data_IF_865509895923
#
_entry.id   IF_865509895923
#
_cell.length_a   1.000
_cell.length_b   1.000
_cell.length_c   1.000
_cell.angle_alpha   90.00
_cell.angle_beta   90.00
_cell.angle_gamma   90.00
#
_symmetry.space_group_name_H-M   'P 1'
#
loop_
_entity.id
_entity.type
_entity.pdbx_description
1 polymer ?
2 non-polymer ?
3 water ?
#
# COMPACT_ATOMS: atom_id res chain seq x y z
N UNK A 1 21.97 0.67 6.88
CA UNK A 1 22.64 1.39 5.75
C UNK A 1 21.64 2.19 4.93
N UNK A 2 21.16 3.29 5.49
CA UNK A 2 20.21 4.13 4.76
C UNK A 2 20.94 4.86 3.64
N UNK A 3 20.16 5.35 2.70
CA UNK A 3 20.77 6.12 1.61
C UNK A 3 21.61 7.24 2.21
N UNK A 4 22.65 7.71 1.53
CA UNK A 4 23.53 8.78 1.90
C UNK A 4 22.78 10.10 2.06
N UNK A 5 23.32 10.99 2.89
CA UNK A 5 22.72 12.23 3.20
C UNK A 5 22.02 13.04 2.18
N UNK A 6 22.37 13.69 1.11
CA UNK A 6 21.22 14.45 0.47
C UNK A 6 20.90 13.84 -0.86
N UNK A 7 20.58 12.53 -0.80
CA UNK A 7 20.32 11.76 -2.01
C UNK A 7 18.92 11.20 -2.17
N UNK A 8 18.65 10.81 -3.41
CA UNK A 8 17.43 10.26 -3.88
C UNK A 8 17.52 8.75 -4.12
N UNK A 9 16.31 8.15 -4.12
CA UNK A 9 16.20 6.74 -4.45
C UNK A 9 14.84 6.50 -5.12
N UNK A 10 14.68 5.37 -5.78
CA UNK A 10 13.45 4.94 -6.41
C UNK A 10 13.34 3.41 -6.22
N UNK A 11 12.13 2.91 -6.29
CA UNK A 11 11.88 1.50 -6.23
C UNK A 11 10.50 1.08 -6.71
N UNK A 12 10.30 -0.25 -6.63
CA UNK A 12 9.04 -0.85 -7.05
C UNK A 12 8.69 -1.92 -6.06
N UNK A 13 7.44 -2.34 -6.00
CA UNK A 13 7.06 -3.38 -5.03
C UNK A 13 5.93 -4.21 -5.63
N UNK A 14 5.79 -5.41 -5.13
CA UNK A 14 4.69 -6.30 -5.44
C UNK A 14 3.94 -6.46 -4.10
N UNK A 15 2.63 -6.25 -4.14
CA UNK A 15 1.90 -6.38 -2.88
C UNK A 15 0.79 -7.40 -2.93
N UNK A 16 0.37 -7.83 -1.77
CA UNK A 16 -0.73 -8.72 -1.56
C UNK A 16 -1.55 -8.22 -0.36
N UNK A 17 -2.85 -8.28 -0.57
CA UNK A 17 -3.77 -7.93 0.50
C UNK A 17 -4.83 -9.02 0.59
N UNK A 18 -4.98 -9.60 1.76
CA UNK A 18 -5.91 -10.67 2.03
C UNK A 18 -7.38 -10.38 2.03
N UNK A 19 -7.84 -9.18 2.02
CA UNK A 19 -9.19 -8.66 1.99
C UNK A 19 -8.97 -7.18 2.33
N UNK A 20 -9.37 -6.28 1.44
CA UNK A 20 -9.13 -4.85 1.73
C UNK A 20 -10.48 -4.21 2.07
N UNK A 21 -11.50 -5.07 2.02
CA UNK A 21 -12.88 -4.72 2.29
C UNK A 21 -13.68 -5.95 2.71
N UNK A 22 -14.89 -6.04 2.24
CA UNK A 22 -15.95 -6.97 2.33
C UNK A 22 -17.27 -6.27 2.75
N UNK A 23 -18.30 -7.41 1.48
CA UNK A 23 -19.70 -7.14 0.92
C UNK A 23 -20.99 -7.41 1.79
N UNK A 24 -21.59 -8.59 1.40
CA UNK A 24 -22.77 -9.48 1.94
C UNK A 24 -24.31 -9.00 1.89
N UNK A 25 -25.23 -10.09 1.77
CA UNK A 25 -26.80 -10.11 1.80
C UNK A 25 -27.21 -11.18 2.76
N UNK A 26 -28.21 -11.01 3.66
CA UNK A 26 -28.07 -12.07 4.58
C UNK A 26 -27.04 -12.86 3.85
N UNK A 27 -27.75 -13.67 3.11
CA UNK A 27 -27.36 -14.65 2.12
C UNK A 27 -26.06 -14.24 1.42
N UNK A 28 -25.11 -15.16 1.56
CA UNK A 28 -23.72 -15.03 1.06
C UNK A 28 -23.69 -14.91 -0.49
N UNK A 29 -22.67 -14.18 -0.96
CA UNK A 29 -22.46 -13.88 -2.42
C UNK A 29 -21.11 -14.43 -2.92
N UNK A 30 -19.74 -13.99 -2.64
CA UNK A 30 -18.40 -14.54 -2.77
C UNK A 30 -18.01 -15.46 -1.63
N UNK A 31 -16.84 -16.11 -1.70
CA UNK A 31 -16.41 -17.02 -0.64
C UNK A 31 -15.30 -16.51 0.26
N UNK A 32 -14.45 -15.62 -0.19
CA UNK A 32 -13.34 -15.02 0.55
C UNK A 32 -12.54 -14.17 -0.44
N UNK A 33 -11.50 -13.41 -0.08
CA UNK A 33 -10.90 -12.63 -1.19
C UNK A 33 -9.43 -12.34 -1.14
N UNK A 34 -8.86 -12.12 -2.33
CA UNK A 34 -7.45 -11.85 -2.48
C UNK A 34 -7.22 -10.72 -3.48
N UNK A 35 -6.34 -9.80 -3.10
CA UNK A 35 -5.92 -8.72 -3.94
C UNK A 35 -4.38 -8.78 -4.06
N UNK A 36 -3.91 -8.55 -5.25
CA UNK A 36 -2.53 -8.52 -5.61
C UNK A 36 -2.28 -7.23 -6.39
N UNK A 37 -1.08 -6.67 -6.24
CA UNK A 37 -0.78 -5.50 -7.01
C UNK A 37 0.71 -5.15 -6.96
N UNK A 38 0.93 -3.93 -7.41
CA UNK A 38 2.26 -3.40 -7.53
C UNK A 38 2.25 -1.92 -7.22
N UNK A 39 3.43 -1.31 -7.24
CA UNK A 39 3.52 0.12 -6.89
C UNK A 39 4.92 0.59 -7.17
N UNK A 40 5.12 1.90 -7.18
CA UNK A 40 6.44 2.47 -7.45
C UNK A 40 6.63 3.57 -6.40
N UNK A 41 7.86 3.83 -6.00
CA UNK A 41 8.00 4.89 -4.99
C UNK A 41 9.33 5.59 -5.23
N UNK A 42 9.41 6.82 -4.77
CA UNK A 42 10.71 7.54 -4.92
C UNK A 42 10.82 8.38 -3.63
N UNK A 43 12.06 8.68 -3.24
CA UNK A 43 12.23 9.45 -2.01
C UNK A 43 13.51 10.23 -1.98
N UNK A 44 13.63 11.01 -0.93
CA UNK A 44 14.80 11.84 -0.65
C UNK A 44 15.21 11.56 0.79
N UNK A 45 16.48 11.23 0.97
CA UNK A 45 17.00 10.98 2.32
C UNK A 45 17.53 12.28 2.90
N UNK A 46 17.22 12.61 4.14
CA UNK A 46 17.73 13.88 4.72
C UNK A 46 18.98 13.59 5.55
N UNK A 47 18.94 12.54 6.33
CA UNK A 47 20.02 12.06 7.18
C UNK A 47 19.71 10.59 7.43
N UNK A 48 20.52 9.83 8.13
CA UNK A 48 20.32 8.41 8.29
C UNK A 48 19.05 7.99 8.95
N UNK A 49 18.33 8.86 9.58
CA UNK A 49 17.12 8.50 10.31
C UNK A 49 15.86 8.93 9.60
N UNK A 50 15.92 9.97 8.74
CA UNK A 50 14.76 10.52 8.12
C UNK A 50 14.86 10.78 6.62
N UNK A 51 13.78 10.36 5.95
CA UNK A 51 13.58 10.51 4.50
C UNK A 51 12.10 10.82 4.25
N UNK A 52 11.81 11.27 3.05
CA UNK A 52 10.42 11.55 2.65
C UNK A 52 10.15 10.80 1.34
N UNK A 53 9.02 10.14 1.19
CA UNK A 53 8.79 9.46 -0.07
C UNK A 53 7.35 9.64 -0.55
N UNK A 54 7.34 9.41 -1.84
CA UNK A 54 6.17 9.46 -2.66
C UNK A 54 5.99 8.10 -3.31
N UNK A 55 4.78 7.56 -3.27
CA UNK A 55 4.51 6.33 -3.97
C UNK A 55 3.14 6.29 -4.62
N UNK A 56 3.05 5.38 -5.58
CA UNK A 56 1.79 5.09 -6.28
C UNK A 56 1.56 3.60 -6.13
N UNK A 57 0.41 3.13 -5.73
CA UNK A 57 0.17 1.70 -5.61
C UNK A 57 -1.13 1.35 -6.35
N UNK A 58 -1.23 0.08 -6.71
CA UNK A 58 -2.43 -0.43 -7.38
C UNK A 58 -2.69 -1.84 -6.89
N UNK A 59 -3.96 -2.15 -6.67
CA UNK A 59 -4.39 -3.45 -6.23
C UNK A 59 -5.59 -3.90 -7.08
N UNK A 60 -5.62 -5.15 -7.47
CA UNK A 60 -6.70 -5.72 -8.26
C UNK A 60 -7.25 -6.95 -7.55
N UNK A 61 -8.57 -7.12 -7.55
CA UNK A 61 -9.14 -8.33 -6.90
C UNK A 61 -8.80 -9.51 -7.80
N UNK A 62 -8.44 -10.64 -7.22
CA UNK A 62 -8.10 -11.83 -8.03
C UNK A 62 -9.32 -12.74 -8.17
N UNK A 63 -9.58 -13.16 -9.40
CA UNK A 63 -10.73 -13.98 -9.72
C UNK A 63 -10.74 -15.37 -9.12
N UNK A 64 -11.68 -15.65 -8.21
CA UNK A 64 -11.90 -16.92 -7.60
C UNK A 64 -13.16 -17.11 -6.77
N UNK A 65 -14.15 -17.78 -7.36
CA UNK A 65 -15.43 -18.09 -6.76
C UNK A 65 -15.78 -17.22 -5.56
N UNK A 66 -17.34 -18.91 -7.69
CA UNK A 66 -18.64 -19.04 -8.34
C UNK A 66 -19.71 -19.36 -7.27
N UNK A 67 -20.90 -19.21 -7.75
CA UNK A 67 -22.15 -19.27 -7.01
C UNK A 67 -22.86 -18.00 -7.40
N UNK A 68 -22.91 -17.90 -8.69
CA UNK A 68 -23.54 -16.81 -9.36
C UNK A 68 -23.09 -15.46 -8.86
N UNK A 69 -22.07 -14.82 -9.38
CA UNK A 69 -22.33 -13.44 -9.15
C UNK A 69 -21.35 -12.40 -8.58
N UNK A 70 -18.23 -12.44 -7.93
CA UNK A 70 -19.06 -11.38 -8.49
C UNK A 70 -18.38 -10.66 -9.65
N UNK A 71 -17.83 -9.47 -9.42
CA UNK A 71 -17.20 -8.72 -10.50
C UNK A 71 -15.86 -8.08 -10.15
N UNK A 72 -15.38 -7.18 -11.01
CA UNK A 72 -14.15 -6.45 -10.91
C UNK A 72 -14.00 -5.41 -9.80
N UNK A 73 -12.78 -5.32 -9.25
CA UNK A 73 -12.40 -4.42 -8.20
C UNK A 73 -10.93 -4.00 -8.40
N UNK A 74 -10.74 -2.70 -8.46
CA UNK A 74 -9.41 -2.12 -8.66
C UNK A 74 -9.24 -0.94 -7.72
N UNK A 75 -8.12 -0.85 -7.00
CA UNK A 75 -7.88 0.29 -6.13
C UNK A 75 -6.55 0.92 -6.52
N UNK A 76 -6.46 2.21 -6.35
CA UNK A 76 -5.20 2.87 -6.72
C UNK A 76 -4.98 4.03 -5.78
N UNK A 77 -3.71 4.45 -5.58
CA UNK A 77 -3.48 5.52 -4.59
C UNK A 77 -2.09 6.11 -4.69
N UNK A 78 -2.03 7.43 -4.43
CA UNK A 78 -0.79 8.15 -4.36
C UNK A 78 -0.60 8.56 -2.90
N UNK A 79 0.62 8.31 -2.40
CA UNK A 79 0.91 8.61 -0.97
C UNK A 79 2.13 9.47 -0.84
N UNK A 80 2.23 10.19 0.25
CA UNK A 80 3.32 11.13 0.59
C UNK A 80 3.60 10.88 2.08
N UNK A 81 4.78 10.36 2.42
CA UNK A 81 5.07 10.00 3.78
C UNK A 81 6.46 10.40 4.23
N UNK A 82 6.54 10.43 5.56
CA UNK A 82 7.83 10.71 6.20
C UNK A 82 8.27 9.28 6.62
N UNK A 83 9.55 9.04 6.36
CA UNK A 83 10.09 7.72 6.69
C UNK A 83 11.10 7.89 7.83
N UNK A 84 10.78 7.24 8.93
CA UNK A 84 11.63 7.23 10.11
C UNK A 84 12.25 5.87 10.36
N UNK A 85 13.58 5.83 10.37
CA UNK A 85 14.25 4.55 10.58
C UNK A 85 15.44 4.61 11.54
N UNK A 86 15.76 3.41 11.99
CA UNK A 86 16.89 3.20 12.86
C UNK A 86 17.73 2.05 12.33
N UNK A 87 19.03 2.24 12.21
CA UNK A 87 19.93 1.20 11.74
C UNK A 87 20.21 0.11 12.76
N UNK A 88 19.61 -1.04 12.72
CA UNK A 88 19.89 -2.19 13.55
C UNK A 88 21.32 -2.73 13.33
N UNK A 89 21.80 -2.80 12.10
CA UNK A 89 23.11 -3.23 11.70
C UNK A 89 23.62 -2.23 10.64
N UNK A 90 24.68 -2.52 9.89
CA UNK A 90 25.17 -1.57 8.90
C UNK A 90 24.43 -1.76 7.56
N UNK A 91 23.79 -2.92 7.48
CA UNK A 91 23.03 -3.38 6.36
C UNK A 91 21.50 -3.40 6.58
N UNK A 92 21.01 -3.53 7.80
CA UNK A 92 19.62 -3.63 8.11
C UNK A 92 18.99 -2.47 8.85
N UNK A 93 17.95 -1.88 8.21
CA UNK A 93 17.20 -0.82 8.86
C UNK A 93 15.76 -1.30 9.18
N UNK A 94 15.23 -0.74 10.25
CA UNK A 94 13.81 -0.98 10.58
C UNK A 94 13.18 0.43 10.44
N UNK A 95 11.98 0.56 9.94
CA UNK A 95 11.42 1.88 9.71
C UNK A 95 9.90 1.80 9.77
N UNK A 96 9.37 3.01 9.82
CA UNK A 96 7.95 3.25 9.78
C UNK A 96 7.81 4.43 8.80
N UNK A 97 6.65 4.44 8.18
CA UNK A 97 6.30 5.55 7.28
C UNK A 97 4.98 6.10 7.82
N UNK A 98 4.83 7.41 7.83
CA UNK A 98 3.57 7.98 8.24
C UNK A 98 3.25 9.18 7.36
N UNK A 99 1.97 9.23 6.93
CA UNK A 99 1.54 10.32 6.07
C UNK A 99 0.14 10.13 5.53
N UNK A 100 -0.03 10.62 4.29
CA UNK A 100 -1.38 10.55 3.72
C UNK A 100 -1.41 10.03 2.32
N UNK A 101 -2.57 9.51 1.97
CA UNK A 101 -2.91 8.94 0.69
C UNK A 101 -4.29 9.34 0.14
N UNK A 102 -4.23 9.67 -1.12
CA UNK A 102 -5.32 10.01 -1.98
C UNK A 102 -5.63 8.73 -2.79
N UNK A 103 -6.79 8.15 -2.57
CA UNK A 103 -7.14 6.98 -3.34
C UNK A 103 -8.49 7.00 -4.06
N UNK A 104 -8.61 5.98 -4.92
CA UNK A 104 -9.75 5.73 -5.73
C UNK A 104 -10.02 4.25 -5.95
N UNK A 105 -11.20 3.78 -5.57
CA UNK A 105 -11.60 2.39 -5.85
C UNK A 105 -12.64 2.44 -6.98
N UNK A 106 -12.46 1.58 -7.96
CA UNK A 106 -13.35 1.42 -9.10
C UNK A 106 -13.97 0.01 -9.01
N UNK A 107 -15.29 -0.07 -8.85
CA UNK A 107 -15.97 -1.34 -8.81
C UNK A 107 -16.77 -1.56 -10.11
N UNK A 108 -17.37 -2.73 -10.14
CA UNK A 108 -18.19 -3.23 -11.21
C UNK A 108 -19.21 -4.25 -10.68
N UNK A 109 -20.38 -4.20 -11.29
CA UNK A 109 -21.53 -5.02 -10.95
C UNK A 109 -22.25 -5.36 -12.25
N UNK A 110 -22.96 -6.47 -12.30
CA UNK A 110 -23.66 -6.83 -13.55
C UNK A 110 -25.02 -6.12 -13.56
N UNK A 111 -25.59 -6.05 -12.36
CA UNK A 111 -26.85 -5.37 -12.13
C UNK A 111 -26.64 -3.86 -12.35
N UNK A 112 -25.95 -3.27 -11.40
CA UNK A 112 -25.62 -1.89 -11.23
C UNK A 112 -24.57 -1.24 -12.09
N UNK A 113 -23.73 -1.99 -12.79
CA UNK A 113 -22.69 -1.37 -13.64
C UNK A 113 -21.52 -0.81 -12.80
N UNK A 114 -20.78 0.10 -13.43
CA UNK A 114 -19.64 0.77 -12.83
C UNK A 114 -19.97 1.79 -11.72
N UNK A 115 -19.17 1.76 -10.65
CA UNK A 115 -19.13 2.66 -9.57
C UNK A 115 -17.68 2.97 -9.15
N UNK A 116 -17.49 4.15 -8.58
CA UNK A 116 -16.20 4.60 -8.11
C UNK A 116 -16.38 5.22 -6.72
N UNK A 117 -15.23 5.37 -6.08
CA UNK A 117 -15.20 5.97 -4.75
C UNK A 117 -13.88 6.71 -4.59
N UNK A 118 -13.89 7.73 -3.77
CA UNK A 118 -12.68 8.55 -3.58
C UNK A 118 -12.47 8.80 -2.12
N UNK A 119 -11.21 9.09 -1.77
CA UNK A 119 -10.90 9.29 -0.36
C UNK A 119 -9.53 9.88 -0.17
N UNK A 120 -9.35 10.34 1.05
CA UNK A 120 -8.11 10.89 1.55
C UNK A 120 -7.92 10.14 2.87
N UNK A 121 -6.71 9.58 3.05
CA UNK A 121 -6.62 8.79 4.32
C UNK A 121 -5.24 8.78 4.88
N UNK A 122 -5.12 8.72 6.20
CA UNK A 122 -3.80 8.60 6.83
C UNK A 122 -3.22 7.24 6.41
N UNK A 123 -1.89 7.18 6.17
CA UNK A 123 -1.27 5.90 5.87
C UNK A 123 -0.12 5.61 6.87
N UNK A 124 0.02 4.36 7.20
CA UNK A 124 1.06 3.90 8.09
C UNK A 124 1.74 2.67 7.54
N UNK A 125 3.05 2.55 7.81
CA UNK A 125 3.75 1.33 7.39
C UNK A 125 4.87 1.00 8.39
N UNK A 126 5.14 -0.28 8.47
CA UNK A 126 6.30 -0.70 9.31
C UNK A 126 7.06 -1.70 8.41
N UNK A 127 8.38 -1.62 8.39
CA UNK A 127 9.08 -2.56 7.48
C UNK A 127 10.55 -2.68 7.83
N UNK A 128 11.21 -3.47 7.00
CA UNK A 128 12.66 -3.68 7.12
C UNK A 128 13.25 -3.41 5.75
N UNK A 129 14.38 -2.76 5.72
CA UNK A 129 15.09 -2.45 4.48
C UNK A 129 16.50 -3.07 4.55
N UNK A 130 16.87 -3.93 3.61
CA UNK A 130 18.19 -4.57 3.65
C UNK A 130 19.05 -4.14 2.48
N UNK A 131 20.18 -3.49 2.76
CA UNK A 131 21.08 -3.02 1.71
C UNK A 131 21.96 -4.19 1.24
N UNK A 132 21.65 -4.69 0.07
CA UNK A 132 22.39 -5.79 -0.52
C UNK A 132 23.82 -5.25 -0.81
N UNK A 133 23.83 -4.15 -1.55
CA UNK A 133 24.97 -3.42 -1.96
C UNK A 133 24.64 -1.96 -1.62
N UNK A 134 25.54 -1.05 -1.85
CA UNK A 134 25.28 0.35 -1.50
C UNK A 134 24.25 0.97 -2.41
N UNK A 135 23.98 0.43 -3.59
CA UNK A 135 22.95 1.03 -4.43
C UNK A 135 21.66 0.21 -4.50
N UNK A 136 21.64 -1.02 -3.99
CA UNK A 136 20.40 -1.76 -4.14
C UNK A 136 19.94 -2.29 -2.80
N UNK A 137 18.65 -1.95 -2.51
CA UNK A 137 18.13 -2.41 -1.21
C UNK A 137 16.81 -3.14 -1.38
N UNK A 138 16.50 -4.10 -0.52
CA UNK A 138 15.19 -4.76 -0.62
C UNK A 138 14.39 -4.32 0.62
N UNK A 139 13.06 -4.29 0.54
CA UNK A 139 12.21 -3.97 1.63
C UNK A 139 11.08 -5.01 1.79
N UNK A 140 10.75 -5.23 3.05
CA UNK A 140 9.66 -6.11 3.48
C UNK A 140 8.83 -5.14 4.33
N UNK A 141 7.61 -4.87 3.92
CA UNK A 141 6.80 -3.86 4.57
C UNK A 141 5.34 -4.27 4.65
N UNK A 142 4.72 -3.79 5.70
CA UNK A 142 3.31 -3.96 5.98
C UNK A 142 2.72 -2.53 6.05
N UNK A 143 1.80 -2.22 5.16
CA UNK A 143 1.18 -0.89 5.12
C UNK A 143 -0.29 -0.96 5.53
N UNK A 144 -0.74 0.00 6.32
CA UNK A 144 -2.17 -0.01 6.65
C UNK A 144 -2.66 1.43 6.66
N UNK A 145 -3.97 1.53 6.51
CA UNK A 145 -4.66 2.84 6.60
C UNK A 145 -5.72 2.62 7.68
N UNK A 146 -5.90 3.59 8.57
CA UNK A 146 -6.97 3.31 9.59
C UNK A 146 -8.23 3.98 9.04
N UNK A 147 -9.39 3.34 9.15
CA UNK A 147 -10.62 3.93 8.58
C UNK A 147 -11.84 3.63 9.43
N UNK A 148 -11.79 5.72 9.22
CA UNK A 148 -12.86 6.59 9.82
C UNK A 148 -13.72 7.26 8.66
N UNK A 149 -13.27 8.21 7.83
CA UNK A 149 -14.06 8.68 6.58
C UNK A 149 -15.41 9.45 6.80
N UNK A 150 -15.61 10.46 5.93
CA UNK A 150 -16.82 11.30 5.92
C UNK A 150 -17.75 10.77 4.82
N UNK A 151 -19.06 10.79 5.09
CA UNK A 151 -19.99 10.33 4.06
C UNK A 151 -21.48 10.20 4.44
N UNK A 152 -21.94 9.45 3.40
CA UNK A 152 -23.27 8.87 2.99
C UNK A 152 -24.52 9.51 3.20
N UNK A 153 -24.47 8.64 4.30
CA UNK A 153 -25.09 8.02 5.58
C UNK A 153 -24.00 8.16 6.78
N UNK A 154 -23.79 7.13 7.69
CA UNK A 154 -22.72 7.19 8.81
C UNK A 154 -21.62 6.10 8.60
N UNK A 155 -20.37 6.47 8.90
CA UNK A 155 -19.15 5.63 8.66
C UNK A 155 -18.95 4.47 9.70
N UNK A 156 -18.34 3.34 9.13
CA UNK A 156 -17.93 2.02 9.83
C UNK A 156 -16.67 1.34 9.15
N UNK A 157 -16.43 -0.02 8.84
CA UNK A 157 -15.05 -0.05 8.31
C UNK A 157 -14.21 -1.45 7.73
N UNK A 158 -12.86 -1.18 7.69
CA UNK A 158 -12.48 -1.84 6.74
C UNK A 158 -12.28 -1.49 5.44
N UNK A 159 -10.71 -0.54 5.58
CA UNK A 159 -9.50 -0.88 4.81
C UNK A 159 -8.52 -1.72 5.62
N UNK A 160 -7.96 -2.79 5.07
CA UNK A 160 -7.01 -3.63 5.81
C UNK A 160 -5.58 -3.51 5.31
N UNK A 161 -4.61 -4.25 5.87
CA UNK A 161 -3.25 -4.08 5.49
C UNK A 161 -2.80 -4.69 4.18
N UNK A 162 -1.72 -4.12 3.66
CA UNK A 162 -1.06 -4.61 2.48
C UNK A 162 0.38 -5.01 2.87
N UNK A 163 0.74 -6.23 2.51
CA UNK A 163 2.10 -6.73 2.71
C UNK A 163 2.87 -6.58 1.40
N UNK A 164 4.12 -6.14 1.48
CA UNK A 164 4.84 -6.05 0.20
C UNK A 164 6.33 -6.28 0.27
N UNK A 165 6.89 -6.67 -0.87
CA UNK A 165 8.31 -6.90 -1.04
C UNK A 165 8.75 -5.85 -2.08
N UNK A 166 9.84 -5.16 -1.92
CA UNK A 166 10.23 -4.12 -2.88
C UNK A 166 11.77 -4.18 -3.02
N UNK A 167 12.24 -3.54 -4.07
CA UNK A 167 13.57 -3.34 -4.47
C UNK A 167 13.74 -1.83 -4.75
N UNK A 168 14.87 -1.27 -4.35
CA UNK A 168 15.12 0.11 -4.66
C UNK A 168 16.60 0.34 -5.02
N UNK A 169 16.71 1.31 -5.90
CA UNK A 169 17.98 1.78 -6.39
C UNK A 169 18.31 3.15 -5.80
N UNK A 170 19.53 3.26 -5.27
CA UNK A 170 19.97 4.53 -4.69
C UNK A 170 20.94 5.23 -5.62
N UNK A 171 20.62 6.44 -6.01
CA UNK A 171 21.50 7.28 -6.83
C UNK A 171 22.42 8.02 -5.85
N UNK A 172 23.36 7.43 -5.15
CA UNK A 172 24.16 8.15 -4.16
C UNK A 172 24.79 9.45 -4.64
X LIG B 1 5.45 14.91 5.02
X LIG B 1 5.25 15.79 3.87
X LIG B 1 6.32 15.75 2.89
X LIG B 1 7.17 16.91 3.21
X LIG B 1 8.49 16.57 2.65
X LIG B 1 8.84 17.52 1.61
X LIG B 1 10.29 17.54 1.73
X LIG B 1 10.80 18.51 0.73
X LIG B 1 12.17 18.77 0.50
X LIG B 1 12.98 17.72 0.03
X LIG B 1 14.33 18.23 -0.34
X LIG B 1 14.33 18.71 -1.71
X LIG B 1 15.31 19.71 -2.05
X LIG B 1 16.40 19.79 -3.18
X LIG B 1 16.66 20.79 -4.21
X LIG B 1 17.98 21.34 -4.19
X LIG B 1 18.70 21.48 -5.52
X LIG B 1 20.03 22.00 -5.77
X LIG B 1 20.21 23.43 -5.54
X LIG B 1 21.02 24.34 -6.54
X LIG B 1 22.39 23.97 -6.82
#
# INVERSE_FOLDING_TARGET
MAPKDNTWYTGAKLGWSQYHDTGLINNNGPTHENKLGAGAFGGYQVNPYVGFEMGYDWLGRMPYKGSVENGAYKAQGVQLTAKLGYPITDDLDIYTRLGGMVWRADTYSNVYGKNHDTGVSPVFAGGVEYAITPEIATRLEYQWTNNIGDAHTIGTRPDNGMLSLGVSYRFG
C8E C1 C2 C3 C4 C5 C6 C7 C8 O9 C10 C11 O12 C13 C14 O15 C16 C17 O18 C19 C20 O21
#
